data_IF_406688134873
#
_entry.id   IF_406688134873
#
_cell.length_a   1.000
_cell.length_b   1.000
_cell.length_c   1.000
_cell.angle_alpha   90.00
_cell.angle_beta   90.00
_cell.angle_gamma   90.00
#
_symmetry.space_group_name_H-M   'P 1'
#
loop_
_entity.id
_entity.type
_entity.pdbx_description
1 polymer ?
#
# COMPACT_ATOMS: atom_id res chain seq x y z
N UNK A 1 0.46 -57.56 1.11
CA UNK A 1 -0.59 -57.27 -0.31
C UNK A 1 -1.72 -55.92 0.29
N UNK A 2 -1.76 -55.92 1.28
CA UNK A 2 -2.41 -54.91 1.96
C UNK A 2 -1.87 -53.41 1.69
N UNK A 3 -0.51 -53.44 2.31
CA UNK A 3 0.31 -51.87 2.31
C UNK A 3 0.37 -51.49 0.80
N UNK A 4 0.40 -51.63 -0.15
CA UNK A 4 0.92 -51.23 -1.94
C UNK A 4 -0.61 -50.42 -2.04
N UNK A 5 -2.03 -51.49 -1.53
CA UNK A 5 -3.20 -50.64 -1.56
C UNK A 5 -3.14 -49.51 -0.81
N UNK A 6 -2.91 -49.35 0.25
CA UNK A 6 -3.26 -48.29 1.06
C UNK A 6 -2.30 -47.39 0.52
N UNK A 7 -1.21 -47.21 -0.03
CA UNK A 7 -0.32 -46.39 -0.23
C UNK A 7 -1.02 -45.87 -1.47
N UNK A 8 -1.87 -46.34 -2.01
CA UNK A 8 -2.38 -45.99 -3.24
C UNK A 8 -3.52 -45.01 -3.35
N UNK A 9 -4.39 -45.58 -2.26
CA UNK A 9 -5.30 -44.76 -1.62
C UNK A 9 -5.01 -43.24 -1.38
N UNK A 10 -3.64 -43.58 0.04
CA UNK A 10 -3.58 -42.72 0.61
C UNK A 10 -2.90 -41.19 -0.51
N UNK A 11 -2.09 -41.85 -1.82
CA UNK A 11 -1.78 -40.93 -2.49
C UNK A 11 -2.50 -40.01 -3.53
N UNK A 12 -3.66 -40.87 -3.63
CA UNK A 12 -4.83 -40.81 -4.62
C UNK A 12 -5.71 -39.60 -3.69
N UNK A 13 -5.71 -39.55 -2.72
CA UNK A 13 -6.76 -38.77 -1.26
C UNK A 13 -6.02 -37.39 -1.55
N UNK A 14 -4.67 -37.64 -1.30
CA UNK A 14 -3.64 -36.53 -1.27
C UNK A 14 -3.69 -35.84 -2.47
N UNK A 15 -3.73 -36.34 -3.46
CA UNK A 15 -3.64 -35.81 -5.09
C UNK A 15 -4.90 -35.21 -5.01
N UNK A 16 -6.17 -35.54 -4.87
CA UNK A 16 -7.12 -34.85 -5.04
C UNK A 16 -7.49 -33.91 -3.86
N UNK A 17 -7.04 -33.38 -2.84
CA UNK A 17 -7.14 -32.67 -1.34
C UNK A 17 -6.03 -31.48 -2.27
N UNK A 18 -4.74 -31.89 -2.67
CA UNK A 18 -4.01 -30.54 -3.34
C UNK A 18 -4.68 -30.32 -4.59
N UNK A 19 -5.14 -31.10 -5.58
CA UNK A 19 -6.07 -30.21 -6.92
C UNK A 19 -7.31 -29.14 -6.19
N UNK A 20 -8.10 -29.89 -5.23
CA UNK A 20 -9.23 -29.13 -4.37
C UNK A 20 -8.87 -27.98 -3.77
N UNK A 21 -7.28 -27.78 -3.31
CA UNK A 21 -6.80 -26.90 -2.77
C UNK A 21 -6.15 -26.12 -3.92
N UNK A 22 -5.75 -26.29 -4.98
CA UNK A 22 -5.63 -25.32 -5.88
C UNK A 22 -6.67 -24.95 -6.59
N UNK A 23 -7.84 -25.22 -6.87
CA UNK A 23 -9.31 -24.83 -7.72
C UNK A 23 -9.52 -23.86 -6.64
N UNK A 24 -9.65 -24.38 -5.19
CA UNK A 24 -10.40 -23.26 -4.18
C UNK A 24 -9.45 -21.77 -4.50
N UNK A 25 -7.85 -21.95 -4.56
CA UNK A 25 -7.53 -20.80 -4.25
C UNK A 25 -7.26 -20.11 -5.64
N UNK A 26 -7.07 -20.89 -6.69
CA UNK A 26 -7.61 -19.76 -7.74
C UNK A 26 -9.34 -19.47 -8.21
N UNK A 27 -10.01 -20.12 -7.68
CA UNK A 27 -11.58 -19.79 -7.85
C UNK A 27 -12.40 -19.04 -6.95
N UNK A 28 -10.99 -18.84 -5.91
CA UNK A 28 -11.99 -17.68 -4.54
C UNK A 28 -10.78 -16.40 -4.56
N UNK A 29 -10.37 -15.41 -5.56
CA UNK A 29 -9.82 -14.32 -5.03
C UNK A 29 -10.42 -13.69 -4.21
N UNK A 30 -9.69 -13.25 -3.25
CA UNK A 30 -10.66 -11.97 -1.67
C UNK A 30 -10.94 -11.10 -2.91
N UNK A 31 -12.12 -10.17 -2.94
CA UNK A 31 -12.13 -9.22 -3.30
C UNK A 31 -11.07 -8.06 -2.96
N UNK A 32 -10.59 -7.48 -3.68
CA UNK A 32 -9.08 -6.52 -3.67
C UNK A 32 -10.10 -5.39 -2.50
N UNK A 33 -9.68 -4.65 -1.58
CA UNK A 33 -10.04 -3.64 -1.01
C UNK A 33 -10.49 -2.52 -1.35
N UNK A 34 -11.55 -2.37 -1.17
CA UNK A 34 -11.94 -0.69 -2.00
C UNK A 34 -11.13 0.23 -2.01
N UNK A 35 -9.91 0.37 -0.63
CA UNK A 35 -8.74 1.59 -0.88
C UNK A 35 -8.11 0.82 -0.19
N UNK A 36 -6.62 1.45 -0.81
CA UNK A 36 -5.30 0.53 -0.11
C UNK A 36 -5.24 0.96 0.76
N UNK A 37 -4.83 -0.13 1.93
CA UNK A 37 -5.04 -0.36 3.57
C UNK A 37 -3.22 0.67 3.62
N UNK A 38 -2.64 0.21 2.78
CA UNK A 38 -1.28 0.94 2.85
C UNK A 38 -0.73 1.25 1.36
N UNK A 39 0.00 2.08 0.96
CA UNK A 39 0.45 2.89 -0.22
C UNK A 39 2.05 2.34 0.26
N UNK A 40 2.38 2.20 -0.66
CA UNK A 40 3.91 2.12 -1.00
C UNK A 40 4.69 3.05 -2.28
N UNK A 41 5.41 4.19 -1.37
CA UNK A 41 6.08 4.97 -2.23
C UNK A 41 7.48 4.24 -2.65
N UNK A 42 8.02 4.27 -3.72
CA UNK A 42 9.48 3.20 -3.70
C UNK A 42 10.18 4.42 -4.87
N UNK A 43 11.33 5.11 -4.21
CA UNK A 43 12.27 5.59 -4.62
C UNK A 43 13.29 5.79 -4.29
N UNK A 44 14.45 6.17 -4.59
CA UNK A 44 15.94 6.28 -4.86
C UNK A 44 16.62 5.79 -3.46
N UNK A 45 15.84 6.80 -2.12
CA UNK A 45 16.15 6.31 -0.61
C UNK A 45 15.66 5.45 -0.01
N UNK A 46 14.91 4.79 -0.67
CA UNK A 46 14.12 3.54 0.48
C UNK A 46 12.93 3.77 -0.12
N UNK A 47 12.10 2.53 0.61
CA UNK A 47 10.51 2.29 0.54
C UNK A 47 10.12 3.36 1.81
N UNK A 48 8.79 4.10 1.57
CA UNK A 48 7.68 4.19 2.33
C UNK A 48 6.62 3.78 2.59
N UNK A 49 6.34 3.65 3.54
CA UNK A 49 5.24 2.78 3.46
C UNK A 49 4.05 3.88 4.61
N UNK A 50 3.01 4.23 3.90
CA UNK A 50 1.67 5.04 4.33
C UNK A 50 0.57 4.08 4.46
N UNK A 51 0.20 4.43 5.35
CA UNK A 51 -1.04 3.88 6.34
C UNK A 51 -2.35 4.81 5.59
N UNK A 52 -3.08 4.82 4.96
CA UNK A 52 -4.07 5.58 4.50
C UNK A 52 -4.94 6.01 5.32
N UNK A 53 -5.28 4.81 5.49
CA UNK A 53 -6.57 4.52 6.55
C UNK A 53 -6.38 5.38 7.44
N UNK A 54 -5.30 4.84 8.22
CA UNK A 54 -4.93 5.37 9.25
C UNK A 54 -4.91 6.42 9.81
N UNK A 55 -4.59 7.72 9.05
CA UNK A 55 -4.26 9.23 8.89
C UNK A 55 -6.13 9.22 8.62
N UNK A 56 -6.76 9.06 7.94
CA UNK A 56 -8.04 9.14 7.72
C UNK A 56 -9.34 8.42 9.04
N UNK A 57 -8.87 7.53 9.43
CA UNK A 57 -10.07 6.58 10.18
C UNK A 57 -9.65 6.48 12.28
N UNK A 58 -8.70 6.92 11.75
CA UNK A 58 -7.68 6.94 13.22
C UNK A 58 -7.17 8.28 13.63
N UNK A 59 -6.77 8.87 12.77
CA UNK A 59 -6.36 10.57 13.19
C UNK A 59 -7.55 11.70 12.89
N UNK A 60 -8.14 11.10 12.35
CA UNK A 60 -9.81 11.89 11.82
C UNK A 60 -9.32 13.02 10.67
N UNK A 61 -8.17 13.05 9.87
CA UNK A 61 -7.96 14.23 8.31
C UNK A 61 -8.94 13.84 7.30
N UNK A 62 -9.16 14.81 6.62
CA UNK A 62 -9.44 15.21 5.69
C UNK A 62 -9.27 14.97 4.34
N UNK A 63 -9.45 14.54 3.35
CA UNK A 63 -8.83 14.49 2.04
C UNK A 63 -8.30 15.58 1.51
N UNK A 64 -8.77 16.80 1.99
CA UNK A 64 -8.36 18.13 1.36
C UNK A 64 -6.88 18.27 2.65
N UNK A 65 -6.82 17.92 3.78
CA UNK A 65 -5.38 18.33 4.43
C UNK A 65 -4.30 17.34 3.95
N UNK A 66 -4.29 16.70 2.80
CA UNK A 66 -3.59 15.87 2.02
C UNK A 66 -2.96 16.37 0.26
N UNK A 67 -4.59 16.45 -0.31
CA UNK A 67 -4.69 16.32 -1.57
C UNK A 67 -5.50 17.82 -2.14
N UNK A 68 -4.43 18.64 -1.80
CA UNK A 68 -4.47 19.81 -2.31
C UNK A 68 -5.38 20.21 -3.65
N UNK A 69 -5.67 19.22 -4.55
CA UNK A 69 -6.25 19.52 -5.94
C UNK A 69 -7.22 18.60 -5.86
N UNK A 70 -8.80 18.77 -5.37
CA UNK A 70 -9.10 17.45 -5.30
C UNK A 70 -11.11 18.53 -6.55
N UNK A 71 -11.07 17.75 -7.36
CA UNK A 71 -12.22 18.30 -8.63
C UNK A 71 -13.85 17.33 -8.44
N UNK A 72 -14.56 17.95 -7.65
CA UNK A 72 -15.73 17.50 -8.00
C UNK A 72 -15.59 15.86 -7.01
N UNK A 73 -15.21 14.84 -7.09
CA UNK A 73 -15.28 13.55 -6.35
C UNK A 73 -13.85 12.88 -6.85
N UNK A 74 -13.02 13.78 -7.81
CA UNK A 74 -11.92 12.97 -8.44
C UNK A 74 -10.72 13.64 -6.94
N UNK A 75 -9.71 12.75 -6.95
CA UNK A 75 -8.81 12.80 -6.38
C UNK A 75 -7.50 12.50 -7.11
N UNK A 76 -6.56 13.40 -7.52
CA UNK A 76 -5.27 13.48 -8.39
C UNK A 76 -3.95 12.84 -7.62
N UNK A 77 -3.39 11.74 -7.93
CA UNK A 77 -2.25 11.55 -7.46
C UNK A 77 -1.29 13.12 -7.71
N UNK A 78 0.25 12.47 -6.76
CA UNK A 78 1.10 13.72 -6.51
C UNK A 78 1.48 13.63 -7.92
N UNK A 79 1.91 12.19 -8.60
CA UNK A 79 2.69 12.09 -9.52
C UNK A 79 1.92 12.93 -10.91
N UNK A 80 1.12 13.33 -11.28
CA UNK A 80 0.42 13.91 -12.30
C UNK A 80 0.61 15.43 -12.55
N UNK A 81 1.53 15.97 -11.29
CA UNK A 81 1.27 17.50 -11.83
C UNK A 81 2.82 17.67 -11.07
N UNK A 82 3.37 16.91 -9.99
CA UNK A 82 4.36 17.19 -8.90
C UNK A 82 5.57 16.00 -9.69
N UNK A 83 6.72 16.46 -10.94
CA UNK A 83 7.58 15.36 -11.56
C UNK A 83 8.60 15.29 -10.77
N UNK A 84 9.37 14.40 -11.18
CA UNK A 84 10.96 14.06 -10.63
C UNK A 84 11.60 15.47 -10.44
N UNK A 85 11.74 16.01 -11.35
CA UNK A 85 12.67 17.77 -11.29
C UNK A 85 11.56 18.80 -10.91
N UNK A 86 11.42 19.58 -9.85
CA UNK A 86 10.71 20.58 -9.88
C UNK A 86 10.93 21.37 -10.89
N UNK A 87 10.00 22.85 -10.74
CA UNK A 87 10.16 24.25 -11.87
C UNK A 87 9.98 25.23 -10.88
N UNK A 88 9.77 26.25 -11.74
CA UNK A 88 9.68 28.00 -10.71
C UNK A 88 8.41 27.55 -10.24
N UNK A 89 7.29 27.20 -10.32
CA UNK A 89 5.77 26.82 -10.43
C UNK A 89 5.19 25.91 -9.35
N UNK A 90 5.84 24.38 -9.49
CA UNK A 90 5.90 23.62 -8.96
C UNK A 90 7.00 23.23 -8.00
N UNK A 91 6.88 22.59 -7.01
CA UNK A 91 8.17 21.90 -6.22
C UNK A 91 8.41 20.31 -6.96
N UNK A 92 9.17 19.65 -6.77
CA UNK A 92 9.31 18.32 -6.89
C UNK A 92 8.59 17.09 -6.29
N UNK A 93 8.24 16.13 -6.96
CA UNK A 93 7.49 15.02 -6.42
C UNK A 93 7.90 14.89 -5.21
N UNK A 94 9.11 14.75 -4.67
CA UNK A 94 9.75 14.55 -3.27
C UNK A 94 9.83 15.62 -2.46
N UNK A 95 10.06 17.04 -2.54
CA UNK A 95 9.87 17.93 -1.85
C UNK A 95 8.56 18.18 -1.59
N UNK A 96 7.66 18.18 -2.13
CA UNK A 96 5.99 18.00 -2.13
C UNK A 96 5.24 17.10 -0.82
N UNK A 97 5.68 15.56 -1.27
CA UNK A 97 5.73 14.79 0.07
C UNK A 97 6.13 15.14 0.79
N UNK A 98 7.61 15.69 0.79
CA UNK A 98 8.69 16.04 2.17
C UNK A 98 7.84 17.40 2.86
N UNK A 99 7.35 17.76 2.03
CA UNK A 99 6.70 19.18 2.86
C UNK A 99 5.06 19.00 3.27
N UNK A 100 4.51 17.99 2.81
CA UNK A 100 3.16 17.44 3.50
C UNK A 100 3.33 16.95 4.40
N UNK A 101 4.41 15.56 4.98
CA UNK A 101 3.98 14.88 5.68
C UNK A 101 5.03 14.98 6.40
N UNK A 102 5.95 15.77 7.09
CA UNK A 102 6.94 16.40 7.77
C UNK A 102 6.33 17.31 8.21
N UNK A 103 6.14 18.42 7.45
CA UNK A 103 5.50 19.66 7.84
C UNK A 103 4.36 19.31 9.09
N UNK A 104 3.71 18.42 7.77
CA UNK A 104 2.56 18.14 9.22
C UNK A 104 2.63 17.74 10.56
N UNK A 105 3.72 16.09 9.81
CA UNK A 105 4.13 15.69 11.30
C UNK A 105 5.12 16.60 12.27
N UNK A 106 5.91 17.90 11.87
CA UNK A 106 6.28 19.06 12.75
C UNK A 106 5.48 19.89 13.67
N UNK A 107 4.35 20.40 12.90
CA UNK A 107 3.82 21.27 12.80
C UNK A 107 2.87 20.66 14.27
N UNK A 108 2.15 19.39 14.17
CA UNK A 108 0.64 18.46 15.35
C UNK A 108 2.05 18.25 15.98
N UNK A 109 3.58 17.69 15.92
CA UNK A 109 4.63 17.41 16.98
C UNK A 109 4.19 16.08 17.26
N UNK A 110 3.47 15.30 16.20
CA UNK A 110 3.09 13.53 16.06
C UNK A 110 3.76 13.15 14.96
N UNK A 111 4.07 11.90 14.56
CA UNK A 111 4.02 11.12 14.02
C UNK A 111 6.13 11.00 13.44
N UNK A 112 6.33 10.16 12.39
CA UNK A 112 7.80 10.30 11.92
C UNK A 112 8.43 12.17 10.90
N UNK A 113 9.36 11.87 11.80
CA UNK A 113 10.11 13.45 11.17
C UNK A 113 11.61 13.18 10.49
N UNK A 114 11.63 11.55 10.92
CA UNK A 114 13.14 11.24 10.85
C UNK A 114 13.57 10.70 9.61
N UNK A 115 14.62 10.63 8.69
CA UNK A 115 14.58 10.06 6.69
C UNK A 115 14.55 8.71 7.70
N UNK A 116 15.10 7.72 8.55
CA UNK A 116 14.98 6.42 8.56
C UNK A 116 13.68 5.75 9.10
N UNK A 117 12.81 6.47 9.93
CA UNK A 117 11.55 6.60 10.51
C UNK A 117 11.06 6.29 9.09
N UNK A 118 10.87 6.77 8.18
CA UNK A 118 9.94 6.53 7.07
C UNK A 118 10.57 5.96 5.31
N UNK A 119 11.82 5.79 5.59
CA UNK A 119 12.39 5.35 4.47
C UNK A 119 13.04 3.97 4.89
N UNK A 120 12.66 2.64 4.50
CA UNK A 120 13.23 1.36 4.75
C UNK A 120 14.14 0.85 3.80
N UNK A 121 14.99 0.42 4.01
CA UNK A 121 15.92 0.00 2.92
C UNK A 121 15.89 -1.46 3.08
#
# INVERSE_FOLDING_TARGET
>A
MSSQRDLKISLSVMAVLFITGIICYAAFDPPAPEEPVRLMFQNKAGKVLFSHSEHIDAYGLYCIDCHHNIDYDEVYDCSECHYETGDEYQPSRADALHETCIGCHEDYGAGPVECSSCHAQ
#
